data_IF_365275157398
#
_entry.id   IF_365275157398
#
_cell.length_a   1.000
_cell.length_b   1.000
_cell.length_c   1.000
_cell.angle_alpha   90.00
_cell.angle_beta   90.00
_cell.angle_gamma   90.00
#
_symmetry.space_group_name_H-M   'P 1'
#
loop_
_entity.id
_entity.type
_entity.pdbx_description
1 polymer ?
#
# COMPACT_ATOMS: atom_id res chain seq x y z
N UNK A 1 -15.31 9.53 -10.16
CA UNK A 1 -14.26 8.56 -9.30
C UNK A 1 -14.68 8.71 -7.81
N UNK A 2 -14.32 7.81 -7.69
CA UNK A 2 -14.60 7.73 -5.93
C UNK A 2 -13.66 8.09 -4.97
N UNK A 3 -13.52 8.65 -3.59
CA UNK A 3 -12.84 8.80 -2.83
C UNK A 3 -11.58 8.20 -2.27
N UNK A 4 -12.03 6.93 -2.06
CA UNK A 4 -11.07 5.72 -2.30
C UNK A 4 -10.24 5.33 -3.42
N UNK A 5 -10.77 5.72 -4.88
CA UNK A 5 -9.74 5.68 -5.89
C UNK A 5 -9.27 6.94 -6.05
N UNK A 6 -9.40 8.27 -5.74
CA UNK A 6 -8.36 9.39 -5.60
C UNK A 6 -7.56 8.88 -4.59
N UNK A 7 -7.51 8.31 -3.22
CA UNK A 7 -6.18 8.07 -2.15
C UNK A 7 -5.36 7.14 -2.77
N UNK A 8 -5.54 6.16 -3.13
CA UNK A 8 -5.24 5.39 -4.27
C UNK A 8 -3.89 5.82 -5.11
N UNK A 9 -4.90 6.58 -5.98
CA UNK A 9 -3.95 7.23 -6.92
C UNK A 9 -3.51 7.76 -6.55
N UNK A 10 -3.45 8.87 -5.75
CA UNK A 10 -2.39 9.78 -4.47
C UNK A 10 -0.97 8.45 -3.97
N UNK A 11 -1.21 7.52 -3.70
CA UNK A 11 -0.40 6.73 -2.77
C UNK A 11 0.41 6.15 -4.13
N UNK A 12 -0.48 5.85 -5.33
CA UNK A 12 0.71 5.35 -6.42
C UNK A 12 2.04 6.22 -6.83
N UNK A 13 1.45 7.51 -6.85
CA UNK A 13 1.93 8.87 -7.14
C UNK A 13 3.03 9.14 -6.31
N UNK A 14 2.66 9.27 -4.96
CA UNK A 14 3.85 9.43 -3.84
C UNK A 14 4.46 8.29 -3.88
N UNK A 15 4.33 7.15 -3.91
CA UNK A 15 5.31 6.13 -4.05
C UNK A 15 6.35 5.73 -5.22
N UNK A 16 6.11 6.74 -5.94
CA UNK A 16 6.55 6.90 -7.62
C UNK A 16 6.22 5.91 -8.65
N UNK A 17 4.86 5.79 -8.58
CA UNK A 17 4.40 4.37 -9.64
C UNK A 17 4.00 5.68 -10.33
N UNK A 18 4.12 6.52 -11.51
CA UNK A 18 3.48 7.86 -11.97
C UNK A 18 2.49 6.62 -13.29
N UNK A 19 3.20 5.95 -13.96
CA UNK A 19 2.70 4.84 -15.45
C UNK A 19 1.36 4.32 -15.16
N UNK A 20 1.22 3.82 -13.47
CA UNK A 20 -0.04 3.15 -13.55
C UNK A 20 -1.55 4.66 -13.52
N UNK A 21 -0.58 5.71 -12.85
CA UNK A 21 -2.19 7.14 -12.59
C UNK A 21 -2.54 7.00 -14.03
N UNK A 22 -1.49 7.26 -15.04
CA UNK A 22 -1.50 7.90 -16.37
C UNK A 22 -2.62 6.91 -17.07
N UNK A 23 -1.76 5.63 -16.89
CA UNK A 23 -2.59 4.48 -17.44
C UNK A 23 -4.26 4.15 -16.90
N UNK A 24 -4.87 3.93 -15.56
CA UNK A 24 -5.56 4.94 -15.03
C UNK A 24 -6.51 5.75 -15.68
N UNK A 25 -5.91 6.97 -15.92
CA UNK A 25 -6.53 8.73 -16.11
C UNK A 25 -7.21 8.24 -17.06
N UNK A 26 -6.20 7.76 -18.53
CA UNK A 26 -6.74 7.74 -19.84
C UNK A 26 -8.04 6.63 -19.97
N UNK A 27 -7.94 5.73 -19.36
CA UNK A 27 -9.04 4.85 -19.45
C UNK A 27 -10.17 5.07 -18.57
N UNK A 28 -10.43 6.29 -17.67
CA UNK A 28 -10.81 6.83 -16.63
C UNK A 28 -11.80 8.06 -17.99
N UNK A 29 -10.99 8.76 -18.88
CA UNK A 29 -11.45 9.85 -19.55
C UNK A 29 -12.22 8.75 -20.73
N UNK A 30 -11.94 7.81 -21.12
CA UNK A 30 -13.22 7.03 -21.90
C UNK A 30 -13.98 6.69 -21.20
N UNK A 31 -14.44 5.85 -20.22
CA UNK A 31 -15.29 5.68 -19.58
C UNK A 31 -16.39 6.42 -18.82
N UNK A 32 -16.18 7.51 -18.16
CA UNK A 32 -16.85 8.24 -17.63
C UNK A 32 -17.63 9.81 -18.14
N UNK A 33 -19.07 9.23 -18.39
CA UNK A 33 -19.61 10.33 -19.12
C UNK A 33 -20.91 10.53 -18.34
N UNK A 34 -21.14 11.53 -17.68
CA UNK A 34 -20.25 12.80 -17.88
C UNK A 34 -19.09 12.93 -16.69
N UNK A 35 -18.33 13.20 -16.85
CA UNK A 35 -17.02 13.68 -16.26
C UNK A 35 -17.14 14.44 -15.03
N UNK A 36 -17.38 13.71 -13.98
CA UNK A 36 -17.09 14.37 -12.76
C UNK A 36 -16.50 15.89 -12.15
N UNK A 37 -16.46 17.05 -11.65
CA UNK A 37 -16.05 17.75 -11.37
C UNK A 37 -14.41 17.42 -11.30
N UNK A 38 -13.84 16.83 -10.34
CA UNK A 38 -12.65 16.26 -9.21
C UNK A 38 -11.70 16.20 -11.12
N UNK A 39 -12.76 14.83 -12.07
CA UNK A 39 -11.97 14.65 -13.14
C UNK A 39 -11.35 16.12 -14.13
N UNK A 40 -12.66 16.59 -14.15
CA UNK A 40 -12.95 18.16 -15.00
C UNK A 40 -11.06 18.76 -14.37
N UNK A 41 -10.86 19.09 -12.88
CA UNK A 41 -9.78 19.47 -12.15
C UNK A 41 -8.19 18.58 -12.76
N UNK A 42 -8.49 17.24 -12.99
CA UNK A 42 -7.16 16.62 -13.12
C UNK A 42 -6.75 16.92 -14.70
N UNK A 43 -7.91 16.91 -15.53
CA UNK A 43 -7.56 17.04 -16.80
C UNK A 43 -6.42 18.58 -16.77
N UNK A 44 -7.71 19.73 -16.45
CA UNK A 44 -6.87 20.57 -16.28
C UNK A 44 -4.96 20.85 -15.60
N UNK A 45 -4.75 20.02 -14.51
CA UNK A 45 -3.47 20.13 -13.92
C UNK A 45 -3.01 19.30 -15.21
N UNK A 46 -3.26 18.90 -16.25
CA UNK A 46 -2.24 18.08 -16.78
C UNK A 46 -1.26 16.77 -15.69
N UNK A 47 0.02 17.01 -17.02
CA UNK A 47 1.04 16.57 -16.49
C UNK A 47 1.91 17.32 -15.16
N UNK A 48 1.06 17.98 -14.16
CA UNK A 48 1.73 18.29 -13.37
C UNK A 48 1.49 17.63 -11.78
N UNK A 49 2.92 16.98 -11.63
CA UNK A 49 1.84 15.82 -10.65
C UNK A 49 2.21 16.87 -9.35
N UNK A 50 2.32 17.69 -8.92
CA UNK A 50 2.19 18.90 -7.56
C UNK A 50 0.53 19.14 -7.81
N UNK A 51 0.35 19.82 -9.08
CA UNK A 51 -1.25 20.42 -9.20
C UNK A 51 -2.21 18.76 -8.97
N UNK A 52 -1.76 17.67 -9.12
CA UNK A 52 -2.31 16.79 -9.22
C UNK A 52 -2.64 16.01 -8.51
N UNK A 53 -1.50 15.85 -7.60
CA UNK A 53 -1.70 15.85 -5.79
C UNK A 53 -2.42 16.63 -4.93
N UNK A 54 -2.34 17.70 -5.32
CA UNK A 54 -3.10 19.00 -5.00
C UNK A 54 -4.81 18.69 -4.77
N UNK A 55 -5.10 18.42 -6.56
CA UNK A 55 -6.68 17.81 -6.35
C UNK A 55 -6.99 17.20 -5.54
N UNK A 56 -6.33 15.60 -6.02
CA UNK A 56 -6.75 14.50 -5.63
C UNK A 56 -6.64 14.79 -3.24
N UNK A 57 -5.74 15.50 -2.89
CA UNK A 57 -6.03 15.65 -1.67
C UNK A 57 -7.28 16.34 -0.71
N UNK A 58 -7.44 17.55 -2.06
CA UNK A 58 -8.42 18.36 -1.52
C UNK A 58 -9.51 17.57 -1.68
N UNK A 59 -9.84 16.78 -2.60
CA UNK A 59 -11.29 15.62 -2.92
C UNK A 59 -11.08 14.79 -1.92
N UNK A 60 -9.94 14.15 -1.28
CA UNK A 60 -10.22 13.39 -0.03
C UNK A 60 -10.20 13.89 1.17
N UNK A 61 -10.15 15.19 1.25
CA UNK A 61 -10.29 16.06 3.00
C UNK A 61 -11.66 15.95 3.06
N UNK A 62 -12.77 16.12 2.19
CA UNK A 62 -13.82 16.51 2.37
C UNK A 62 -14.89 15.46 3.53
N UNK A 63 -14.59 14.32 3.41
CA UNK A 63 -15.27 12.85 4.14
C UNK A 63 -14.21 11.67 4.39
N UNK A 64 -14.87 10.79 5.16
CA UNK A 64 -14.24 10.02 5.18
C UNK A 64 -14.12 8.84 4.26
N UNK A 65 -12.85 8.26 4.57
CA UNK A 65 -12.29 7.34 3.69
C UNK A 65 -12.04 6.15 4.03
N UNK A 66 -13.05 4.67 3.54
CA UNK A 66 -12.38 3.64 3.42
C UNK A 66 -11.46 2.78 3.20
N UNK A 67 -10.55 3.20 4.56
CA UNK A 67 -8.90 2.80 4.33
C UNK A 67 -8.50 0.97 4.16
N UNK A 68 -10.02 0.53 4.24
CA UNK A 68 -9.60 -1.45 4.53
C UNK A 68 -9.97 -1.54 2.89
N UNK A 69 -10.52 -0.47 2.31
CA UNK A 69 -10.91 -0.83 1.04
C UNK A 69 -9.84 -0.28 0.04
N UNK A 70 -8.89 0.84 -0.02
CA UNK A 70 -7.81 1.20 -0.37
C UNK A 70 -7.11 0.57 0.04
N UNK A 71 -6.23 -0.15 1.10
CA UNK A 71 -5.45 -1.21 1.54
C UNK A 71 -5.61 -2.21 0.86
N UNK A 72 -6.73 -2.91 0.44
CA UNK A 72 -7.51 -4.00 -0.40
C UNK A 72 -6.77 -3.35 -2.13
N UNK A 73 -6.86 -2.43 -2.78
CA UNK A 73 -6.74 -2.17 -3.87
C UNK A 73 -5.35 -1.95 -4.42
N UNK A 74 -4.30 -1.75 -2.99
CA UNK A 74 -3.32 -1.58 -3.20
C UNK A 74 -2.57 -2.86 -3.11
N UNK A 75 -3.14 -3.94 -2.50
CA UNK A 75 -2.46 -5.22 -2.04
C UNK A 75 -3.02 -6.23 -3.87
N UNK A 76 -3.88 -5.57 -4.09
CA UNK A 76 -4.43 -6.17 -5.07
C UNK A 76 -3.88 -6.29 -6.85
N UNK A 77 -2.84 -5.01 -6.79
CA UNK A 77 -2.52 -3.95 -7.84
C UNK A 77 -1.01 -4.60 -7.80
N UNK A 78 -0.34 -4.62 -5.59
CA UNK A 78 1.34 -6.05 -5.92
C UNK A 78 0.78 -7.00 -6.10
N UNK A 79 -0.09 -7.88 -6.11
CA UNK A 79 -0.74 -9.57 -6.01
C UNK A 79 -0.35 -9.69 -7.68
N UNK A 80 -1.07 -8.61 -8.44
CA UNK A 80 -1.02 -8.66 -10.36
C UNK A 80 0.39 -8.28 -10.89
N UNK A 81 0.98 -7.05 -9.67
CA UNK A 81 2.18 -6.77 -10.39
C UNK A 81 3.52 -8.16 -10.07
N UNK A 82 3.53 -8.83 -8.79
CA UNK A 82 4.03 -9.92 -8.67
C UNK A 82 3.96 -10.95 -9.33
N UNK A 83 2.51 -11.46 -10.16
CA UNK A 83 2.08 -12.87 -10.52
C UNK A 83 2.91 -12.62 -11.57
N UNK A 84 2.41 -10.97 -12.53
CA UNK A 84 3.28 -10.69 -13.63
C UNK A 84 4.58 -10.73 -13.83
N UNK A 85 5.47 -10.35 -12.83
CA UNK A 85 6.33 -10.66 -13.14
C UNK A 85 7.32 -9.47 -12.98
N UNK A 86 6.08 -8.40 -13.18
CA UNK A 86 7.02 -7.43 -13.26
C UNK A 86 7.28 -6.40 -12.17
N UNK A 87 7.09 -6.75 -10.59
CA UNK A 87 7.86 -6.74 -9.68
C UNK A 87 8.17 -7.83 -8.53
N UNK A 88 9.74 -8.14 -8.70
CA UNK A 88 9.64 -8.97 -7.50
C UNK A 88 9.35 -8.25 -6.13
N UNK A 89 9.55 -9.82 -5.28
CA UNK A 89 9.29 -9.54 -4.02
C UNK A 89 9.86 -8.55 -2.71
N UNK A 90 11.18 -7.99 -3.39
CA UNK A 90 12.05 -7.01 -2.77
C UNK A 90 11.48 -5.76 -3.27
N UNK A 91 10.94 -5.73 -4.77
CA UNK A 91 10.53 -4.35 -5.18
C UNK A 91 8.37 -4.43 -4.25
N UNK A 92 8.05 -5.59 -4.50
CA UNK A 92 6.86 -5.22 -3.66
C UNK A 92 6.66 -4.60 -2.15
N UNK A 93 7.59 -5.79 -1.19
CA UNK A 93 7.76 -4.99 -0.22
C UNK A 93 8.28 -3.66 0.16
N UNK A 94 9.21 -2.92 -0.61
CA UNK A 94 9.39 -1.47 -0.63
C UNK A 94 8.29 -0.48 -0.86
N UNK A 95 7.33 -0.69 -1.80
CA UNK A 95 6.16 -0.61 -2.21
C UNK A 95 5.13 -0.72 -1.39
N UNK A 96 4.87 -1.94 -0.42
CA UNK A 96 4.09 -1.90 1.03
C UNK A 96 4.79 -0.90 1.83
N UNK A 97 6.13 -0.75 2.31
CA UNK A 97 6.35 0.42 3.07
C UNK A 97 6.06 1.48 2.74
N UNK A 98 6.37 2.32 1.68
CA UNK A 98 5.83 3.34 0.59
C UNK A 98 4.40 3.45 0.96
N UNK A 99 3.77 2.57 0.54
CA UNK A 99 2.58 2.96 0.84
C UNK A 99 1.70 3.14 2.21
N UNK A 100 2.33 2.46 2.93
CA UNK A 100 2.18 3.15 4.58
C UNK A 100 2.74 3.87 5.09
N UNK A 101 3.72 4.23 4.77
CA UNK A 101 4.88 5.38 5.19
C UNK A 101 3.66 6.85 4.34
N UNK A 102 3.69 7.18 3.13
CA UNK A 102 2.87 7.99 2.30
C UNK A 102 1.65 7.87 3.05
N UNK A 103 0.60 6.94 3.12
CA UNK A 103 -0.95 7.27 3.97
C UNK A 103 -0.86 8.38 4.76
N UNK A 104 0.41 8.72 5.57
CA UNK A 104 0.62 9.95 6.56
C UNK A 104 -0.18 9.90 7.88
N UNK A 105 -1.03 8.98 8.16
CA UNK A 105 -1.51 8.90 9.77
C UNK A 105 -1.42 7.08 9.75
N UNK A 106 -0.84 6.85 10.82
CA UNK A 106 -0.98 5.07 10.77
C UNK A 106 -2.39 4.38 11.16
N UNK A 107 -3.23 4.01 9.84
CA UNK A 107 -4.22 3.91 10.06
C UNK A 107 -3.64 2.02 10.09
N UNK A 108 -4.32 1.14 10.70
CA UNK A 108 -4.05 0.04 11.20
C UNK A 108 -4.23 -0.78 9.83
N UNK A 109 -5.22 -0.48 8.74
CA UNK A 109 -5.43 -1.34 7.62
C UNK A 109 -3.80 -1.92 6.34
N UNK A 110 -2.76 -0.19 7.24
CA UNK A 110 -1.66 -0.36 6.42
C UNK A 110 -0.89 -1.07 7.24
N UNK A 111 -1.00 -1.01 8.61
CA UNK A 111 -0.03 -1.77 9.46
C UNK A 111 0.64 -3.06 9.14
N UNK A 112 0.14 -3.79 8.26
CA UNK A 112 0.81 -5.30 7.46
C UNK A 112 1.60 -4.99 6.78
N UNK A 113 1.69 -4.09 5.95
CA UNK A 113 2.32 -3.57 4.55
C UNK A 113 3.39 -2.98 5.76
N UNK A 114 4.01 -2.13 6.57
CA UNK A 114 5.21 -2.15 7.30
C UNK A 114 5.41 -3.12 7.79
N UNK A 115 4.83 -4.08 8.34
CA UNK A 115 5.10 -5.29 9.31
C UNK A 115 5.72 -6.14 8.43
N UNK A 116 5.74 -6.46 7.24
CA UNK A 116 6.27 -7.33 5.63
C UNK A 116 7.64 -6.60 5.70
N UNK A 117 7.68 -5.38 5.97
CA UNK A 117 9.09 -5.03 5.53
C UNK A 117 9.91 -4.70 6.22
N UNK A 118 9.75 -4.41 7.72
CA UNK A 118 10.45 -4.60 9.04
C UNK A 118 10.84 -5.86 9.06
N UNK A 119 10.33 -6.76 9.12
CA UNK A 119 10.38 -8.31 8.96
C UNK A 119 11.74 -8.64 7.33
N UNK A 120 11.05 -7.84 6.56
CA UNK A 120 12.28 -8.40 5.34
C UNK A 120 13.60 -8.19 6.15
N UNK A 121 13.71 -6.58 6.58
CA UNK A 121 15.05 -6.00 7.21
C UNK A 121 15.62 -7.03 8.09
N UNK A 122 14.91 -7.82 9.15
CA UNK A 122 15.48 -8.49 9.99
C UNK A 122 15.88 -9.64 9.72
N UNK A 123 15.00 -10.33 8.48
CA UNK A 123 15.51 -11.24 7.75
C UNK A 123 16.99 -11.04 7.00
N UNK A 124 17.19 -10.15 6.68
CA UNK A 124 18.09 -9.83 6.10
C UNK A 124 19.50 -9.60 6.76
N UNK A 125 19.15 -8.94 8.22
CA UNK A 125 20.30 -8.95 8.92
C UNK A 125 20.33 -10.63 9.89
N UNK A 126 19.95 -11.64 9.48
CA UNK A 126 20.40 -12.76 9.28
C UNK A 126 19.38 -13.19 11.16
N UNK A 127 18.38 -11.73 11.46
CA UNK A 127 17.80 -12.07 12.76
C UNK A 127 16.32 -12.98 12.63
N UNK A 128 15.77 -13.35 11.21
CA UNK A 128 14.92 -13.97 11.32
C UNK A 128 15.02 -14.97 9.75
N UNK A 129 14.40 -16.11 9.99
CA UNK A 129 14.53 -17.05 8.79
C UNK A 129 13.78 -16.09 7.54
N UNK A 130 14.67 -15.89 6.62
CA UNK A 130 14.01 -15.62 5.20
C UNK A 130 13.13 -16.72 4.72
N UNK A 131 12.94 -17.81 4.38
CA UNK A 131 11.97 -18.89 3.83
C UNK A 131 11.19 -18.56 4.97
N UNK A 132 10.71 -18.28 5.74
CA UNK A 132 9.63 -17.66 6.99
C UNK A 132 9.20 -16.89 6.61
N UNK A 133 9.81 -15.55 6.51
CA UNK A 133 9.19 -14.78 6.22
C UNK A 133 8.33 -14.60 4.61
N UNK A 134 9.03 -15.15 3.97
CA UNK A 134 7.95 -15.51 2.66
C UNK A 134 6.72 -16.14 2.32
N UNK A 135 7.50 -17.48 3.44
CA UNK A 135 6.21 -18.45 3.55
C UNK A 135 4.70 -18.11 4.12
N UNK A 136 5.55 -17.11 5.33
CA UNK A 136 4.18 -16.96 6.80
C UNK A 136 3.74 -15.39 6.67
N UNK A 137 4.04 -14.41 6.03
CA UNK A 137 4.01 -13.38 5.75
C UNK A 137 3.81 -12.74 4.16
N UNK A 138 4.79 -12.68 3.40
CA UNK A 138 5.28 -11.84 2.35
C UNK A 138 3.86 -12.88 1.41
N UNK A 139 3.87 -14.04 1.08
CA UNK A 139 3.05 -14.56 0.59
C UNK A 139 1.30 -14.63 0.92
N UNK A 140 1.76 -14.90 1.91
CA UNK A 140 -0.26 -15.17 2.98
C UNK A 140 -1.01 -13.87 2.69
N UNK A 141 -0.10 -12.41 3.04
CA UNK A 141 -0.31 -11.53 3.27
C UNK A 141 -1.14 -10.95 1.44
N UNK A 142 0.34 -11.13 0.51
CA UNK A 142 0.02 -10.80 -0.97
C UNK A 142 -1.06 -11.46 -1.58
N UNK A 143 -1.41 -12.69 -1.04
CA UNK A 143 -2.62 -13.20 -1.52
C UNK A 143 -4.41 -13.42 -1.08
N UNK A 144 -4.20 -12.95 0.16
CA UNK A 144 -5.46 -12.94 0.81
C UNK A 144 -5.37 -11.70 1.94
N UNK A 145 -4.60 -10.82 2.25
CA UNK A 145 -4.78 -9.59 2.98
C UNK A 145 -4.04 -9.72 4.47
N UNK A 146 -3.83 -11.54 4.23
CA UNK A 146 -3.51 -11.75 5.72
C UNK A 146 -2.76 -11.80 5.95
N UNK A 147 -1.75 -11.46 7.70
CA UNK A 147 -0.67 -11.65 8.04
C UNK A 147 -1.48 -12.43 9.58
N UNK A 148 -0.57 -13.57 9.28
CA UNK A 148 -1.13 -14.43 10.50
C UNK A 148 -1.61 -13.56 12.26
N UNK A 149 -2.12 -14.04 12.66
CA UNK A 149 -2.62 -13.43 14.31
C UNK A 149 -1.54 -12.49 14.68
N UNK A 150 -1.90 -11.14 14.34
CA UNK A 150 -1.26 -10.36 14.19
C UNK A 150 -1.14 -9.41 15.52
N UNK A 151 -2.69 -9.84 16.42
CA UNK A 151 -2.69 -9.01 17.61
C UNK A 151 -1.53 -9.56 18.99
N UNK A 152 -0.63 -10.88 18.64
CA UNK A 152 0.70 -11.19 19.24
C UNK A 152 1.59 -9.87 19.13
N UNK A 153 1.69 -9.50 17.78
CA UNK A 153 2.64 -9.32 17.78
C UNK A 153 2.99 -7.56 18.00
N UNK A 154 1.55 -6.77 18.21
CA UNK A 154 1.52 -5.48 18.58
C UNK A 154 0.33 -5.47 20.36
N UNK A 155 0.25 -6.49 20.95
CA UNK A 155 -0.20 -6.55 22.02
C UNK A 155 0.11 -7.19 22.69
N UNK A 156 1.83 -7.22 23.07
CA UNK A 156 2.38 -7.47 23.96
C UNK A 156 3.25 -5.99 24.53
N UNK A 157 2.55 -5.47 25.88
CA UNK A 157 2.81 -3.85 25.71
C UNK A 157 4.61 -4.08 26.63
N UNK A 158 5.07 -5.00 26.90
CA UNK A 158 6.39 -5.49 27.92
C UNK A 158 7.22 -6.00 26.42
N UNK A 159 6.90 -6.19 25.31
CA UNK A 159 8.45 -6.44 24.05
C UNK A 159 8.63 -5.82 23.84
N UNK A 160 10.28 -5.35 23.37
CA UNK A 160 10.26 -4.89 22.25
C UNK A 160 9.71 -5.67 20.75
N UNK A 161 10.09 -4.63 20.00
CA UNK A 161 9.66 -4.80 18.71
C UNK A 161 10.52 -6.09 18.23
N UNK A 162 11.71 -6.31 18.43
CA UNK A 162 12.80 -7.38 18.24
C UNK A 162 12.53 -8.44 19.28
N UNK A 163 12.05 -8.56 20.22
CA UNK A 163 11.35 -9.90 21.52
C UNK A 163 10.09 -10.26 20.32
N UNK A 164 8.92 -9.34 20.34
CA UNK A 164 7.85 -9.79 19.34
C UNK A 164 8.43 -10.83 18.02
N UNK A 165 8.90 -10.48 17.54
CA UNK A 165 9.69 -10.93 16.53
C UNK A 165 10.00 -12.50 16.87
N UNK A 166 10.94 -12.55 17.96
CA UNK A 166 11.81 -13.84 18.28
C UNK A 166 10.36 -14.78 18.88
N UNK A 167 9.57 -14.05 19.51
CA UNK A 167 8.42 -14.80 20.23
C UNK A 167 7.56 -15.46 19.03
N UNK A 168 7.18 -14.65 17.88
CA UNK A 168 5.90 -15.17 16.61
C UNK A 168 7.00 -16.30 15.83
N UNK A 169 8.56 -16.45 15.59
CA UNK A 169 9.03 -17.31 14.62
C UNK A 169 9.54 -18.19 15.65
N UNK A 170 9.35 -18.47 16.77
CA UNK A 170 10.07 -19.17 17.69
C UNK A 170 11.13 -19.75 17.87
N UNK A 171 11.94 -18.13 17.86
CA UNK A 171 13.60 -18.08 18.08
C UNK A 171 14.21 -17.33 19.07
#
# INVERSE_FOLDING_TARGET
>A
MTREDAFFQMLLIRSGITEEYDAWFDRYLEEEDPLSDIVLELVDAGSDFNKILSCLYFYTAERPIDYAKVAEMLRLYLKNAYESGRFDKITCTSYMYRFAEKSGRMHEEFAPMMIISDYLSYADDGLCDKEKWEKILFLPYLSEGKIGDHHTLWNAPRLSFRQRVKRFFGI
#
